data_IF_638616353211
#
_entry.id   IF_638616353211
#
_cell.length_a   1.000
_cell.length_b   1.000
_cell.length_c   1.000
_cell.angle_alpha   90.00
_cell.angle_beta   90.00
_cell.angle_gamma   90.00
#
_symmetry.space_group_name_H-M   'P 1'
#
loop_
_entity.id
_entity.type
_entity.pdbx_description
1 polymer ?
#
# COMPACT_ATOMS: atom_id res chain seq x y z
N UNK A 1 -26.38 -3.95 15.25
CA UNK A 1 -27.02 -2.82 15.48
C UNK A 1 -28.98 -3.79 15.37
N UNK A 2 -29.43 -4.30 14.74
CA UNK A 2 -30.60 -4.68 14.44
C UNK A 2 -31.31 -5.24 15.78
N UNK A 3 -30.15 -6.38 15.85
CA UNK A 3 -30.27 -7.15 17.66
C UNK A 3 -29.89 -6.85 18.51
N UNK A 4 -29.16 -5.79 18.82
CA UNK A 4 -29.14 -5.30 19.82
C UNK A 4 -29.42 -3.75 20.32
N UNK A 5 -30.01 -2.87 19.06
CA UNK A 5 -30.56 -1.75 19.70
C UNK A 5 -29.64 -0.32 20.06
N UNK A 6 -28.38 -0.87 19.68
CA UNK A 6 -27.19 -0.13 19.39
C UNK A 6 -25.61 -0.78 18.80
N UNK A 7 -24.62 -0.01 18.52
CA UNK A 7 -23.86 -0.07 18.10
C UNK A 7 -22.56 0.42 18.81
N UNK A 8 -21.62 -0.25 18.91
CA UNK A 8 -19.95 0.12 20.13
C UNK A 8 -19.03 -0.09 18.77
N UNK A 9 -18.15 0.62 18.62
CA UNK A 9 -17.13 0.12 17.97
C UNK A 9 -15.88 1.19 17.98
N UNK A 10 -14.53 0.46 18.32
CA UNK A 10 -13.09 1.26 17.64
C UNK A 10 -12.76 1.00 16.26
N UNK A 11 -12.42 1.61 15.60
CA UNK A 11 -12.03 1.50 14.19
C UNK A 11 -10.84 1.91 14.31
N UNK A 12 -9.53 1.38 13.56
CA UNK A 12 -7.73 1.18 13.88
C UNK A 12 -8.15 1.45 12.38
N UNK A 13 -7.01 2.41 11.65
CA UNK A 13 -6.60 3.07 10.76
C UNK A 13 -5.08 3.40 10.44
N UNK A 14 -4.59 3.06 9.20
CA UNK A 14 -3.22 3.61 9.45
C UNK A 14 -2.66 5.17 8.83
N UNK A 15 -4.19 5.63 8.17
CA UNK A 15 -3.85 7.29 7.68
C UNK A 15 -5.06 8.32 8.19
N UNK A 16 -4.66 9.39 8.04
CA UNK A 16 -6.07 10.89 8.13
C UNK A 16 -6.84 10.45 7.32
N UNK A 17 -6.24 10.08 5.69
CA UNK A 17 -7.32 10.17 4.75
C UNK A 17 -8.39 8.74 4.91
N UNK A 18 -7.76 7.64 5.53
CA UNK A 18 -8.25 6.42 5.73
C UNK A 18 -9.78 6.58 6.84
N UNK A 19 -9.18 7.96 7.55
CA UNK A 19 -10.51 8.51 8.61
C UNK A 19 -11.71 8.42 8.30
N UNK A 20 -11.55 9.63 6.77
CA UNK A 20 -12.61 10.74 6.10
C UNK A 20 -13.17 9.68 5.54
N UNK A 21 -12.70 8.43 4.84
CA UNK A 21 -13.66 7.35 4.18
C UNK A 21 -14.21 6.88 4.99
N UNK A 22 -13.62 5.95 6.22
CA UNK A 22 -14.48 5.36 7.19
C UNK A 22 -15.77 6.27 7.70
N UNK A 23 -15.55 7.52 8.08
CA UNK A 23 -16.35 8.44 7.88
C UNK A 23 -17.43 8.02 7.14
N UNK A 24 -17.01 8.47 5.84
CA UNK A 24 -18.39 8.45 4.91
C UNK A 24 -18.85 7.25 4.52
N UNK A 25 -17.92 6.10 4.84
CA UNK A 25 -19.21 4.79 4.83
C UNK A 25 -19.98 4.70 6.10
N UNK A 26 -19.51 4.52 7.21
CA UNK A 26 -20.09 4.58 8.48
C UNK A 26 -21.66 5.21 7.83
N UNK A 27 -21.92 6.90 7.58
CA UNK A 27 -22.70 7.44 7.21
C UNK A 27 -23.40 6.95 6.28
N UNK A 28 -23.27 6.24 5.38
CA UNK A 28 -24.03 5.22 4.31
C UNK A 28 -24.63 3.96 5.01
N UNK A 29 -24.17 3.76 6.33
CA UNK A 29 -25.12 2.76 6.71
C UNK A 29 -25.64 3.20 7.76
N UNK A 30 -25.85 4.38 8.03
CA UNK A 30 -26.68 4.89 8.94
C UNK A 30 -26.22 5.09 10.36
N UNK A 31 -24.92 5.21 10.16
CA UNK A 31 -23.94 5.09 11.56
C UNK A 31 -24.17 6.90 11.81
N UNK A 32 -24.88 7.43 13.07
CA UNK A 32 -24.77 8.73 12.93
C UNK A 32 -23.67 9.34 14.07
N UNK A 33 -23.53 8.72 14.72
CA UNK A 33 -22.70 8.46 16.59
C UNK A 33 -21.26 8.58 15.89
N UNK A 34 -20.16 9.39 15.27
CA UNK A 34 -19.09 9.20 14.58
C UNK A 34 -18.32 10.53 15.70
N UNK A 35 -16.94 9.42 16.08
CA UNK A 35 -16.83 10.46 16.89
C UNK A 35 -14.69 10.23 16.39
N UNK A 36 -13.87 11.36 16.55
CA UNK A 36 -12.51 10.73 15.83
C UNK A 36 -11.52 10.96 16.91
N UNK A 37 -10.55 10.33 16.32
CA UNK A 37 -9.41 10.32 17.34
C UNK A 37 -8.37 10.33 16.74
N UNK A 38 -7.41 11.52 16.59
CA UNK A 38 -6.78 11.76 15.74
C UNK A 38 -6.06 13.78 15.67
N UNK A 39 -5.19 13.42 14.58
CA UNK A 39 -4.06 15.23 15.13
C UNK A 39 -4.90 16.19 14.75
N UNK A 40 -5.89 16.06 13.89
CA UNK A 40 -7.04 17.43 13.14
C UNK A 40 -8.44 17.20 13.99
N UNK A 41 -8.49 16.51 15.05
CA UNK A 41 -9.81 17.00 15.81
C UNK A 41 -9.20 17.02 17.20
N UNK A 42 -8.42 18.77 17.88
CA UNK A 42 -8.18 18.88 18.98
C UNK A 42 -9.42 18.58 20.10
N UNK A 43 -10.40 17.98 19.72
CA UNK A 43 -11.71 18.63 20.94
C UNK A 43 -11.43 16.92 21.28
N UNK A 44 -11.01 15.99 21.17
CA UNK A 44 -11.50 14.18 20.62
C UNK A 44 -11.07 14.34 22.33
N UNK A 45 -10.69 14.81 23.03
CA UNK A 45 -10.57 14.35 24.60
C UNK A 45 -11.52 14.92 25.38
N UNK A 46 -12.58 15.84 25.36
CA UNK A 46 -13.85 16.36 25.63
C UNK A 46 -14.75 15.15 25.06
N UNK A 47 -14.88 14.92 23.96
CA UNK A 47 -15.93 13.89 23.54
C UNK A 47 -16.04 12.74 23.74
N UNK A 48 -14.54 12.48 24.19
CA UNK A 48 -14.48 10.60 24.43
C UNK A 48 -14.89 10.95 25.87
N UNK A 49 -14.32 11.59 26.85
CA UNK A 49 -14.72 12.41 28.47
C UNK A 49 -16.31 12.33 28.41
N UNK A 50 -17.32 13.56 27.28
CA UNK A 50 -18.70 12.97 27.45
C UNK A 50 -19.14 11.64 27.43
N UNK A 51 -18.48 10.72 26.26
CA UNK A 51 -18.95 9.59 25.92
C UNK A 51 -19.18 8.58 26.90
N UNK A 52 -17.96 8.43 28.06
CA UNK A 52 -17.80 8.27 28.75
C UNK A 52 -18.86 8.15 30.39
N UNK A 53 -18.80 9.59 30.26
CA UNK A 53 -19.98 10.06 31.33
C UNK A 53 -21.23 9.42 31.10
N UNK A 54 -21.54 9.36 29.57
CA UNK A 54 -22.82 8.49 29.27
C UNK A 54 -22.87 7.12 29.69
N UNK A 55 -22.17 6.27 29.91
CA UNK A 55 -21.89 4.63 29.78
C UNK A 55 -21.87 4.81 30.82
N UNK A 56 -21.25 5.49 31.95
CA UNK A 56 -21.52 5.35 33.61
C UNK A 56 -22.77 5.56 34.14
N UNK A 57 -23.41 6.54 33.22
CA UNK A 57 -25.30 6.69 33.38
C UNK A 57 -25.65 5.60 33.72
N UNK A 58 -26.36 5.08 34.79
CA UNK A 58 -27.28 4.26 34.80
C UNK A 58 -28.50 3.64 34.21
N UNK A 59 -28.77 3.08 33.40
CA UNK A 59 -29.47 2.57 32.19
C UNK A 59 -29.76 3.69 30.66
N UNK A 60 -28.29 3.96 30.83
CA UNK A 60 -28.32 4.78 29.43
C UNK A 60 -27.12 4.05 28.81
N UNK A 61 -26.15 3.45 29.79
CA UNK A 61 -24.58 2.59 29.49
C UNK A 61 -25.04 1.57 28.22
N UNK A 62 -26.32 0.95 28.54
CA UNK A 62 -26.26 -0.02 27.19
C UNK A 62 -26.92 0.55 25.91
N UNK A 63 -27.62 1.81 25.95
CA UNK A 63 -28.28 2.44 24.66
C UNK A 63 -27.48 2.97 24.24
N UNK A 64 -26.13 3.88 24.49
CA UNK A 64 -25.07 4.73 24.13
C UNK A 64 -24.19 3.91 22.80
N UNK A 65 -24.52 4.40 21.57
CA UNK A 65 -24.14 3.88 20.82
C UNK A 65 -22.97 4.82 20.11
N UNK A 66 -22.23 4.57 19.62
CA UNK A 66 -20.97 5.03 18.91
C UNK A 66 -20.15 4.38 18.01
N UNK A 67 -19.23 4.87 17.04
CA UNK A 67 -18.45 4.81 16.32
C UNK A 67 -17.07 5.53 16.53
N UNK A 68 -15.85 4.82 17.47
CA UNK A 68 -15.15 5.86 17.20
C UNK A 68 -13.91 5.27 16.22
N UNK A 69 -12.87 6.15 15.20
CA UNK A 69 -12.53 6.21 14.15
C UNK A 69 -10.60 6.81 14.59
N UNK A 70 -9.75 6.20 15.41
CA UNK A 70 -8.45 6.71 15.43
C UNK A 70 -7.49 5.78 14.34
N UNK A 71 -6.31 6.73 14.03
CA UNK A 71 -5.38 6.44 13.54
C UNK A 71 -4.39 6.01 14.67
N UNK A 72 -3.55 4.60 14.27
CA UNK A 72 -2.59 3.55 14.79
C UNK A 72 -1.54 4.55 15.69
N UNK A 73 -0.86 5.49 14.96
CA UNK A 73 -0.39 6.17 15.61
C UNK A 73 -1.14 7.55 16.72
N UNK A 74 -2.08 7.93 16.18
CA UNK A 74 -3.15 8.32 17.83
C UNK A 74 -3.60 7.11 19.10
N UNK A 75 -3.57 6.12 18.56
CA UNK A 75 -4.26 5.34 19.77
C UNK A 75 -2.93 4.58 20.06
N UNK A 76 -1.93 4.36 19.93
CA UNK A 76 -0.48 4.48 20.46
C UNK A 76 -0.18 4.81 21.70
N UNK A 77 -0.64 6.18 21.58
CA UNK A 77 -0.01 7.04 22.68
C UNK A 77 -1.11 6.96 24.05
N UNK A 78 -0.12 7.24 24.96
CA UNK A 78 -1.13 7.02 26.34
C UNK A 78 -2.36 7.14 27.05
N UNK A 79 -2.22 8.54 26.67
CA UNK A 79 -3.86 9.42 26.66
C UNK A 79 -4.72 8.97 25.67
N UNK A 80 -4.33 8.34 24.81
CA UNK A 80 -5.65 7.68 24.02
C UNK A 80 -5.66 6.45 23.76
N UNK A 81 -4.44 5.94 24.25
CA UNK A 81 -4.82 4.81 24.44
C UNK A 81 -5.59 4.23 25.58
N UNK A 82 -5.63 4.84 26.91
CA UNK A 82 -6.35 4.83 28.39
C UNK A 82 -7.60 4.75 28.10
N UNK A 83 -7.96 6.18 27.58
CA UNK A 83 -9.22 6.56 27.03
C UNK A 83 -9.94 5.48 26.50
N UNK A 84 -9.44 5.39 25.19
CA UNK A 84 -9.72 4.20 24.27
C UNK A 84 -10.29 2.86 24.94
N UNK A 85 -9.14 2.49 25.78
CA UNK A 85 -8.71 0.92 25.97
C UNK A 85 -9.80 0.86 27.52
N UNK A 86 -10.24 1.74 28.03
CA UNK A 86 -11.49 2.05 28.77
C UNK A 86 -12.97 1.16 28.85
N UNK A 87 -13.23 1.49 27.83
CA UNK A 87 -15.01 1.22 27.09
C UNK A 87 -15.19 -0.86 27.55
N UNK A 88 -16.59 -1.01 27.38
CA UNK A 88 -16.35 -2.49 28.03
C UNK A 88 -16.37 -2.80 26.97
N UNK A 89 -15.76 -4.29 27.47
CA UNK A 89 -14.47 -5.00 26.59
C UNK A 89 -15.78 -6.26 26.10
N UNK A 90 -16.45 -6.28 26.43
CA UNK A 90 -17.90 -7.61 25.76
C UNK A 90 -18.65 -6.50 24.73
N UNK A 91 -18.98 -5.63 24.92
CA UNK A 91 -19.78 -4.76 24.25
C UNK A 91 -19.41 -3.71 22.94
N UNK A 92 -17.90 -3.62 23.06
CA UNK A 92 -17.40 -2.52 22.28
C UNK A 92 -16.52 -3.33 21.06
N UNK A 93 -16.74 -3.29 20.25
CA UNK A 93 -16.31 -3.98 19.16
C UNK A 93 -14.95 -3.51 18.49
N UNK A 94 -13.87 -3.95 18.42
CA UNK A 94 -12.54 -3.33 18.02
C UNK A 94 -11.99 -3.70 16.14
N UNK A 95 -11.89 -2.41 15.53
CA UNK A 95 -11.77 -3.26 14.04
C UNK A 95 -10.53 -2.90 13.64
N UNK A 96 -9.45 -3.61 13.54
CA UNK A 96 -8.25 -2.82 12.97
C UNK A 96 -8.29 -2.86 11.45
N UNK A 97 -8.63 -1.95 10.55
CA UNK A 97 -8.38 -1.60 8.76
C UNK A 97 -6.58 -1.65 8.40
N UNK A 98 -6.31 -2.51 7.58
CA UNK A 98 -5.03 -2.80 7.52
C UNK A 98 -4.20 -3.47 8.70
N UNK A 99 -4.33 -4.62 8.90
CA UNK A 99 -4.67 -4.96 10.45
C UNK A 99 -3.49 -5.15 10.56
N UNK A 100 -2.39 -5.62 9.75
CA UNK A 100 -0.80 -6.11 9.14
C UNK A 100 -0.54 -4.70 10.15
N UNK A 101 -0.57 -3.47 10.11
CA UNK A 101 -0.32 -2.43 11.14
C UNK A 101 -0.59 -2.63 12.20
N UNK A 102 -0.95 -3.93 13.28
CA UNK A 102 -0.82 -4.48 14.31
C UNK A 102 0.68 -4.87 14.84
N UNK A 103 1.22 -5.40 13.78
CA UNK A 103 2.35 -6.00 14.02
C UNK A 103 3.32 -4.51 14.02
N UNK A 104 3.13 -3.59 14.16
CA UNK A 104 4.56 -2.79 14.18
C UNK A 104 4.86 -2.51 15.71
N UNK A 105 5.65 -2.36 16.02
CA UNK A 105 6.51 -1.94 17.25
C UNK A 105 5.70 -1.30 18.32
N UNK A 106 5.65 -0.51 17.64
CA UNK A 106 4.71 0.62 18.72
C UNK A 106 3.21 -0.24 18.99
N UNK A 107 2.84 -0.63 18.37
CA UNK A 107 1.23 -1.84 18.43
C UNK A 107 1.69 -2.86 19.44
N UNK A 108 2.51 -3.56 19.08
CA UNK A 108 2.88 -4.83 19.53
C UNK A 108 3.13 -4.51 21.30
N UNK A 109 3.83 -3.37 21.56
CA UNK A 109 4.54 -2.82 22.72
C UNK A 109 3.04 -2.92 24.12
N UNK A 110 1.83 -2.62 23.00
CA UNK A 110 0.29 -2.23 23.78
C UNK A 110 -0.37 -3.82 23.36
N UNK A 111 -0.10 -4.65 22.60
CA UNK A 111 -1.14 -5.28 21.88
C UNK A 111 -1.39 -6.35 22.80
N UNK A 112 -0.87 -7.26 23.73
CA UNK A 112 -1.30 -7.75 24.64
C UNK A 112 -2.28 -6.75 26.06
N UNK A 113 -2.11 -5.41 26.03
CA UNK A 113 -2.93 -4.71 26.93
C UNK A 113 -4.45 -4.69 26.14
N UNK A 114 -4.65 -4.53 25.10
CA UNK A 114 -5.76 -4.60 24.76
C UNK A 114 -6.59 -5.28 24.74
N UNK A 115 -8.04 -4.27 25.44
CA UNK A 115 -9.45 -5.20 26.40
C UNK A 115 -9.85 -6.04 25.60
N UNK A 116 -10.52 -5.65 24.50
CA UNK A 116 -11.82 -6.02 23.38
C UNK A 116 -11.43 -7.55 23.63
N UNK A 117 -12.74 -8.13 23.62
CA UNK A 117 -12.73 -9.47 23.09
C UNK A 117 -13.57 -9.55 22.04
N UNK A 118 -13.77 -8.69 21.13
CA UNK A 118 -14.52 -8.29 19.76
C UNK A 118 -14.00 -7.93 18.98
N UNK A 119 -12.92 -8.88 18.14
CA UNK A 119 -12.29 -8.02 17.15
C UNK A 119 -12.23 -8.75 15.54
N UNK A 120 -11.82 -7.51 14.65
CA UNK A 120 -11.89 -7.84 13.05
C UNK A 120 -10.80 -7.38 12.94
N UNK A 121 -9.93 -8.27 11.99
CA UNK A 121 -8.77 -7.86 11.12
C UNK A 121 -9.08 -7.80 9.90
N UNK A 122 -8.97 -6.52 9.15
CA UNK A 122 -9.36 -6.61 7.90
C UNK A 122 -7.34 -6.23 6.99
N UNK A 123 -7.75 -6.57 6.31
CA UNK A 123 -6.22 -6.15 5.11
C UNK A 123 -6.84 -7.37 4.16
N UNK A 124 -5.94 -6.70 2.89
CA UNK A 124 -5.64 -7.51 1.70
C UNK A 124 -4.50 -8.01 1.74
N UNK A 125 -3.41 -8.11 2.20
CA UNK A 125 -2.56 -9.00 2.66
C UNK A 125 -1.97 -8.73 4.48
N UNK A 126 -2.68 -9.98 4.94
CA UNK A 126 -2.79 -9.79 6.38
C UNK A 126 -1.08 -10.16 6.95
N UNK A 127 -0.21 -10.87 6.26
CA UNK A 127 0.96 -11.44 6.81
C UNK A 127 2.28 -10.30 6.27
N UNK A 128 2.99 -9.70 7.29
CA UNK A 128 4.10 -9.10 7.17
C UNK A 128 5.40 -9.97 6.34
N UNK A 129 6.35 -9.24 5.61
CA UNK A 129 7.00 -10.06 5.35
C UNK A 129 8.33 -9.55 5.85
N UNK A 130 9.15 -11.22 6.21
CA UNK A 130 10.39 -10.95 7.27
C UNK A 130 9.75 -10.89 9.01
N UNK A 131 8.65 -10.95 9.47
CA UNK A 131 8.45 -10.29 10.54
C UNK A 131 7.34 -11.58 10.92
N UNK A 132 8.21 -12.73 11.10
CA UNK A 132 7.75 -13.79 11.86
C UNK A 132 6.82 -13.69 13.06
N UNK A 133 8.01 -12.93 13.92
CA UNK A 133 6.90 -12.37 15.36
C UNK A 133 5.87 -11.61 15.26
N UNK A 134 5.90 -10.66 14.30
CA UNK A 134 4.67 -9.41 14.45
C UNK A 134 3.67 -10.33 14.00
N UNK A 135 3.83 -11.17 12.53
CA UNK A 135 2.97 -12.35 12.12
C UNK A 135 2.18 -13.25 13.43
N UNK A 136 3.02 -14.02 14.13
CA UNK A 136 2.31 -14.34 15.21
C UNK A 136 1.35 -13.86 16.18
N UNK A 137 1.94 -13.12 16.50
CA UNK A 137 1.42 -11.68 17.52
C UNK A 137 -0.14 -11.11 17.28
N UNK A 138 -0.31 -10.45 15.55
CA UNK A 138 -1.58 -10.58 14.93
C UNK A 138 -2.41 -11.80 14.97
N UNK A 139 -2.30 -13.15 14.38
CA UNK A 139 -2.41 -13.95 14.63
C UNK A 139 -3.28 -14.82 15.98
N UNK A 140 -2.42 -14.53 17.17
CA UNK A 140 -2.97 -14.77 18.09
C UNK A 140 -3.86 -13.39 18.52
N UNK A 141 -3.96 -12.41 18.30
CA UNK A 141 -4.53 -11.56 18.66
C UNK A 141 -6.24 -11.49 18.24
N UNK A 142 -6.12 -11.55 17.19
CA UNK A 142 -7.22 -12.13 16.44
C UNK A 142 -7.77 -13.40 16.58
N UNK A 143 -7.00 -14.22 17.05
CA UNK A 143 -7.62 -15.99 16.87
C UNK A 143 -7.55 -16.86 15.52
N UNK A 144 -6.46 -16.14 14.57
CA UNK A 144 -6.78 -16.69 13.71
C UNK A 144 -5.38 -18.14 12.93
N UNK A 145 -4.72 -18.44 14.05
CA UNK A 145 -4.03 -19.47 14.26
C UNK A 145 -4.48 -20.71 12.95
N UNK A 146 -5.15 -21.02 12.71
CA UNK A 146 -5.79 -22.17 11.80
C UNK A 146 -6.00 -21.36 10.53
N UNK A 147 -5.78 -20.12 10.11
CA UNK A 147 -6.42 -19.65 8.97
C UNK A 147 -6.99 -18.34 9.00
N UNK A 148 -7.92 -17.63 7.71
CA UNK A 148 -8.83 -16.40 8.21
C UNK A 148 -10.25 -17.04 8.54
N UNK A 149 -10.69 -16.23 8.82
CA UNK A 149 -12.31 -16.66 9.36
C UNK A 149 -12.91 -16.23 7.99
N UNK A 150 -12.43 -15.72 7.23
CA UNK A 150 -13.04 -14.90 5.63
C UNK A 150 -12.08 -14.65 4.99
N UNK A 151 -12.37 -15.28 3.28
CA UNK A 151 -11.33 -14.66 2.76
C UNK A 151 -12.39 -14.57 1.44
N UNK A 152 -12.40 -12.86 0.99
CA UNK A 152 -12.82 -12.52 -0.35
C UNK A 152 -11.44 -12.15 -1.66
N UNK A 153 -11.30 -13.36 -2.25
CA UNK A 153 -10.55 -13.23 -3.01
C UNK A 153 -10.46 -12.38 -4.20
N UNK A 154 -9.94 -11.58 -5.45
CA UNK A 154 -9.86 -10.47 -6.12
C UNK A 154 -10.23 -11.11 -7.34
N UNK A 155 -10.03 -12.61 -7.66
CA UNK A 155 -11.09 -13.44 -8.59
C UNK A 155 -12.79 -13.47 -8.14
N UNK A 156 -13.26 -13.61 -7.02
CA UNK A 156 -14.87 -13.79 -6.21
C UNK A 156 -15.23 -12.33 -6.50
N UNK A 157 -14.48 -11.03 -6.18
CA UNK A 157 -14.54 -10.08 -6.59
C UNK A 157 -15.14 -9.51 -7.99
N UNK A 158 -14.23 -10.02 -8.91
CA UNK A 158 -14.46 -9.67 -10.39
C UNK A 158 -15.34 -10.83 -10.90
N UNK A 159 -15.92 -11.96 -10.40
CA UNK A 159 -16.70 -12.62 -10.93
C UNK A 159 -18.06 -12.30 -10.60
N UNK A 160 -18.24 -11.33 -9.04
CA UNK A 160 -19.47 -11.36 -8.47
C UNK A 160 -19.63 -9.59 -8.95
N UNK A 161 -18.82 -9.57 -9.81
CA UNK A 161 -19.14 -8.37 -10.44
C UNK A 161 -18.92 -6.61 -9.62
N UNK A 162 -17.97 -6.78 -8.41
CA UNK A 162 -17.38 -6.00 -7.62
C UNK A 162 -16.25 -5.06 -8.11
N UNK A 163 -15.13 -5.96 -8.87
CA UNK A 163 -14.63 -5.65 -9.56
C UNK A 163 -14.51 -5.15 -10.98
N UNK A 164 -13.81 -4.53 -12.16
CA UNK A 164 -13.79 -4.69 -13.41
C UNK A 164 -13.19 -6.02 -13.86
N UNK A 165 -13.29 -6.70 -14.78
CA UNK A 165 -12.68 -7.25 -15.70
C UNK A 165 -11.17 -6.64 -16.42
N UNK A 166 -9.81 -6.92 -16.82
CA UNK A 166 -8.94 -6.34 -16.81
C UNK A 166 -7.70 -7.63 -17.53
N UNK A 167 -6.92 -6.83 -18.37
CA UNK A 167 -5.90 -7.75 -19.24
C UNK A 167 -4.17 -6.97 -18.84
N UNK A 168 -3.64 -7.71 -18.26
CA UNK A 168 -2.24 -7.89 -17.99
C UNK A 168 -1.24 -8.01 -19.16
N UNK A 169 0.03 -7.01 -19.19
CA UNK A 169 0.56 -6.99 -19.72
C UNK A 169 2.31 -7.10 -19.42
N UNK A 170 2.77 -7.72 -19.35
CA UNK A 170 4.18 -7.75 -18.24
C UNK A 170 5.03 -7.42 -19.61
N UNK A 171 5.70 -6.74 -19.55
CA UNK A 171 6.93 -6.44 -20.49
C UNK A 171 8.62 -6.34 -19.53
N UNK A 172 9.00 -7.30 -20.74
CA UNK A 172 10.42 -8.30 -19.65
C UNK A 172 12.05 -6.55 -19.90
N UNK A 173 11.99 -6.04 -18.86
CA UNK A 173 13.42 -5.59 -19.37
C UNK A 173 14.59 -6.08 -18.80
N UNK A 174 15.75 -5.49 -19.94
CA UNK A 174 17.10 -6.17 -20.09
C UNK A 174 17.29 -4.85 -19.58
N UNK A 175 18.99 -5.39 -18.76
CA UNK A 175 19.79 -4.49 -18.27
C UNK A 175 20.80 -3.87 -19.72
N UNK A 176 21.51 -2.91 -19.74
CA UNK A 176 22.35 -2.70 -20.52
C UNK A 176 23.49 -2.92 -20.17
N UNK A 177 25.06 -3.64 -20.64
CA UNK A 177 25.95 -4.19 -20.63
C UNK A 177 26.36 -2.80 -19.63
N UNK A 178 26.20 -1.67 -19.00
CA UNK A 178 27.00 -1.10 -18.18
C UNK A 178 26.56 -1.54 -16.92
N UNK A 179 24.63 -1.47 -16.88
CA UNK A 179 24.14 -1.83 -15.65
C UNK A 179 24.03 -3.33 -15.12
N UNK A 180 24.26 -3.94 -16.56
CA UNK A 180 25.02 -5.42 -16.24
C UNK A 180 26.19 -5.65 -15.61
N UNK A 181 26.79 -5.22 -15.92
CA UNK A 181 28.27 -5.09 -15.06
C UNK A 181 28.07 -4.82 -13.75
N UNK A 182 27.70 -3.13 -13.80
CA UNK A 182 27.46 -2.42 -12.00
C UNK A 182 26.39 -3.88 -11.16
N UNK A 183 25.71 -3.83 -11.79
CA UNK A 183 24.37 -5.06 -11.15
C UNK A 183 25.36 -6.87 -10.50
N UNK A 184 26.13 -6.90 -11.43
CA UNK A 184 26.92 -8.75 -10.84
C UNK A 184 28.01 -8.11 -10.00
N UNK A 185 28.68 -6.45 -10.13
CA UNK A 185 29.51 -6.36 -8.95
C UNK A 185 29.11 -6.51 -7.47
N UNK A 186 27.83 -5.81 -7.28
CA UNK A 186 26.68 -5.77 -6.24
C UNK A 186 26.43 -7.01 -5.92
N UNK A 187 26.34 -7.82 -6.79
CA UNK A 187 25.55 -8.72 -6.73
C UNK A 187 26.81 -10.23 -6.07
N UNK A 188 27.82 -9.88 -6.52
CA UNK A 188 28.99 -10.85 -5.77
C UNK A 188 29.54 -10.27 -4.45
N UNK A 189 29.10 -9.17 -4.09
CA UNK A 189 29.47 -8.44 -2.88
C UNK A 189 28.14 -9.04 -1.92
N UNK A 190 26.94 -8.88 -2.52
CA UNK A 190 25.49 -9.23 -1.48
C UNK A 190 25.48 -10.85 -1.47
N UNK A 191 26.79 -11.67 -1.90
CA UNK A 191 26.32 -13.17 -1.88
C UNK A 191 27.15 -13.51 -0.93
N UNK A 192 28.14 -13.15 -0.59
CA UNK A 192 28.98 -12.81 1.07
C UNK A 192 28.04 -13.21 2.18
N UNK A 193 26.95 -12.29 1.91
CA UNK A 193 25.94 -12.10 3.15
C UNK A 193 24.88 -13.07 2.88
N UNK A 194 24.86 -13.76 2.01
CA UNK A 194 23.58 -14.83 1.63
C UNK A 194 23.90 -16.19 2.21
N UNK A 195 23.01 -17.33 2.85
CA UNK A 195 23.44 -18.16 3.81
C UNK A 195 22.66 -19.50 2.28
N UNK A 196 23.21 -19.95 1.74
CA UNK A 196 23.11 -21.09 0.31
C UNK A 196 22.40 -22.30 1.06
N UNK A 197 22.42 -23.01 2.37
CA UNK A 197 21.68 -23.93 3.10
C UNK A 197 20.60 -23.37 3.53
N UNK A 198 20.04 -22.17 4.06
CA UNK A 198 18.85 -21.16 4.44
C UNK A 198 17.82 -20.79 3.58
N UNK A 199 18.73 -20.60 2.57
CA UNK A 199 18.40 -19.80 1.15
C UNK A 199 17.58 -18.39 1.16
N UNK A 200 18.83 -17.79 2.62
CA UNK A 200 18.21 -16.39 3.15
C UNK A 200 19.51 -15.78 3.75
N UNK A 201 19.20 -14.46 3.91
CA UNK A 201 20.32 -13.39 4.11
C UNK A 201 20.42 -13.22 5.62
N UNK A 202 21.90 -13.19 5.98
CA UNK A 202 22.12 -13.48 7.35
C UNK A 202 21.41 -11.63 8.01
N UNK A 203 21.35 -11.79 9.43
CA UNK A 203 20.79 -11.12 10.05
C UNK A 203 21.42 -9.44 9.58
N UNK A 204 20.18 -8.09 9.69
CA UNK A 204 20.61 -6.77 9.07
C UNK A 204 21.71 -6.35 9.59
N UNK A 205 22.65 -6.29 8.31
CA UNK A 205 23.60 -5.15 8.77
C UNK A 205 23.79 -4.36 7.93
N UNK A 206 24.28 -3.23 8.00
CA UNK A 206 23.86 -1.67 7.68
C UNK A 206 24.56 -1.79 6.02
N UNK A 207 25.78 -2.85 5.45
CA UNK A 207 26.19 -2.65 4.37
C UNK A 207 25.21 -3.81 3.90
N UNK A 208 24.72 -5.33 4.29
CA UNK A 208 23.71 -5.47 3.15
C UNK A 208 22.56 -4.63 2.88
N UNK A 209 22.05 -3.89 3.80
CA UNK A 209 20.71 -2.70 3.32
C UNK A 209 21.72 -1.84 2.05
N UNK A 210 22.72 -1.54 2.38
CA UNK A 210 22.92 -0.49 1.18
C UNK A 210 23.81 -1.40 -0.01
N UNK A 211 24.04 -2.95 0.14
CA UNK A 211 24.23 -3.39 -1.29
C UNK A 211 22.72 -3.85 -1.96
N UNK A 212 21.89 -4.24 -1.16
CA UNK A 212 20.61 -4.06 -1.44
C UNK A 212 19.52 -3.02 -2.11
N UNK A 213 19.91 -1.67 -1.32
CA UNK A 213 19.77 -0.59 -2.12
C UNK A 213 20.05 -0.27 -3.38
N UNK A 214 21.80 -0.25 -3.71
CA UNK A 214 22.53 -0.14 -4.84
C UNK A 214 21.85 -0.79 -5.95
N UNK A 215 21.34 -1.94 -5.61
CA UNK A 215 21.21 -3.24 -6.28
C UNK A 215 19.79 -2.91 -6.91
N UNK A 216 18.73 -2.00 -6.47
CA UNK A 216 17.48 -1.96 -6.70
C UNK A 216 17.48 -0.58 -7.37
N UNK A 217 18.57 0.64 -7.01
CA UNK A 217 18.70 1.13 -7.77
C UNK A 217 19.32 1.17 -9.33
N UNK A 218 19.86 0.23 -9.53
CA UNK A 218 20.08 -0.12 -11.12
C UNK A 218 18.89 -0.46 -11.83
N UNK A 219 18.33 -1.62 -10.96
CA UNK A 219 16.71 -2.03 -11.29
C UNK A 219 15.48 -1.02 -11.86
N UNK A 220 15.88 0.11 -10.76
CA UNK A 220 14.89 1.13 -10.84
C UNK A 220 15.08 2.13 -12.06
N UNK A 221 16.41 2.50 -12.21
CA UNK A 221 16.77 3.27 -13.51
C UNK A 221 17.01 2.41 -14.74
N UNK A 222 17.20 1.24 -14.54
CA UNK A 222 17.52 0.46 -15.89
C UNK A 222 16.63 1.56 -17.19
N UNK A 223 17.93 2.05 -18.07
CA UNK A 223 17.46 2.59 -19.36
C UNK A 223 15.98 2.01 -20.01
N UNK A 224 16.38 0.86 -20.68
CA UNK A 224 15.42 0.23 -21.06
C UNK A 224 13.92 0.57 -21.18
N UNK A 225 13.32 0.53 -19.61
CA UNK A 225 12.12 0.87 -18.93
C UNK A 225 11.48 2.22 -19.92
N UNK A 226 12.47 3.62 -20.06
CA UNK A 226 11.99 4.29 -20.89
C UNK A 226 11.54 4.40 -22.12
N UNK A 227 12.18 3.76 -22.81
CA UNK A 227 11.84 3.08 -24.07
C UNK A 227 10.40 2.31 -24.13
N UNK A 228 10.22 1.55 -23.39
CA UNK A 228 9.44 0.52 -23.06
C UNK A 228 8.05 1.73 -22.72
N UNK A 229 8.06 1.86 -21.73
CA UNK A 229 7.14 3.08 -21.64
C UNK A 229 6.90 4.22 -22.68
N UNK A 230 7.42 4.62 -23.14
CA UNK A 230 7.20 5.35 -24.30
C UNK A 230 6.44 4.80 -25.67
N UNK A 231 6.88 3.84 -25.75
CA UNK A 231 6.25 2.64 -26.64
C UNK A 231 4.75 2.39 -26.38
N UNK A 232 4.49 1.92 -24.93
CA UNK A 232 3.27 2.26 -24.84
C UNK A 232 2.16 2.70 -24.67
N UNK A 233 2.82 4.37 -24.74
CA UNK A 233 2.07 5.66 -24.35
C UNK A 233 1.55 5.80 -26.07
N UNK A 234 2.99 5.73 -26.99
CA UNK A 234 2.76 6.33 -28.44
C UNK A 234 1.43 5.24 -28.83
N UNK A 235 1.46 4.05 -28.78
CA UNK A 235 0.66 3.19 -28.69
C UNK A 235 -1.15 3.30 -28.60
N UNK A 236 -0.57 3.58 -27.16
CA UNK A 236 -2.04 3.88 -26.64
C UNK A 236 -2.76 4.97 -27.39
N UNK A 237 -1.86 6.57 -27.65
CA UNK A 237 -2.27 7.71 -28.03
C UNK A 237 -2.23 7.27 -29.39
N UNK A 238 -1.92 6.54 -30.46
CA UNK A 238 -2.73 5.95 -31.34
C UNK A 238 -3.72 5.60 -32.00
N UNK A 239 -4.23 4.58 -31.02
CA UNK A 239 -5.42 3.89 -31.03
C UNK A 239 -6.57 5.11 -30.54
N UNK A 240 -6.22 5.83 -29.38
CA UNK A 240 -7.34 6.26 -28.90
C UNK A 240 -7.34 7.86 -29.21
N UNK A 241 -6.43 8.16 -29.60
CA UNK A 241 -6.14 9.92 -29.80
C UNK A 241 -5.95 10.92 -28.73
N UNK A 242 -5.63 9.94 -27.50
CA UNK A 242 -5.54 10.48 -25.97
C UNK A 242 -4.98 9.63 -24.98
N UNK A 243 -4.78 10.22 -23.51
CA UNK A 243 -3.86 9.25 -22.99
C UNK A 243 -4.96 9.04 -21.87
N UNK A 244 -5.96 9.79 -21.61
CA UNK A 244 -7.26 9.63 -20.43
C UNK A 244 -7.28 8.77 -19.65
N UNK A 245 -7.31 8.12 -18.82
CA UNK A 245 -7.38 7.79 -17.45
C UNK A 245 -6.38 6.79 -17.14
N UNK A 246 -5.00 7.24 -17.30
CA UNK A 246 -3.68 6.64 -17.06
C UNK A 246 -3.32 6.98 -15.97
N UNK A 247 -2.59 5.86 -15.06
CA UNK A 247 -1.92 6.13 -14.02
C UNK A 247 -0.60 5.62 -14.22
N UNK A 248 0.72 6.26 -13.70
CA UNK A 248 2.10 6.01 -13.77
C UNK A 248 2.32 5.35 -12.50
N UNK A 249 2.99 4.81 -12.25
CA UNK A 249 3.13 4.58 -10.86
C UNK A 249 4.73 4.30 -10.74
N UNK A 250 5.67 5.37 -10.65
CA UNK A 250 7.22 5.47 -10.74
C UNK A 250 7.54 5.02 -9.67
N UNK A 251 8.54 4.49 -9.26
CA UNK A 251 9.30 4.22 -8.14
C UNK A 251 9.81 5.26 -7.01
N UNK A 252 9.80 5.34 -6.04
CA UNK A 252 10.20 5.97 -4.62
C UNK A 252 11.32 6.02 -4.38
N UNK A 253 11.70 6.96 -3.81
CA UNK A 253 13.01 7.06 -3.16
C UNK A 253 12.47 7.56 -1.56
N UNK A 254 12.04 7.07 -0.77
CA UNK A 254 11.49 7.08 1.05
C UNK A 254 12.18 6.01 1.62
N UNK A 255 12.53 6.23 3.01
CA UNK A 255 13.55 5.62 3.88
C UNK A 255 12.53 4.55 4.24
N UNK A 256 12.95 3.44 4.78
CA UNK A 256 12.44 2.21 5.49
C UNK A 256 11.81 2.14 6.42
N UNK A 257 10.71 2.06 6.74
CA UNK A 257 10.23 1.87 8.16
C UNK A 257 10.80 1.05 9.22
N UNK A 258 10.87 0.31 8.17
CA UNK A 258 11.31 -1.43 8.21
C UNK A 258 12.47 -2.16 7.69
N UNK A 259 13.00 -3.50 8.10
CA UNK A 259 13.99 -3.96 7.81
C UNK A 259 12.71 -5.14 6.27
N UNK A 260 11.91 -5.30 6.89
CA UNK A 260 10.71 -5.64 5.62
C UNK A 260 10.78 -4.75 4.68
N UNK A 261 10.62 -3.89 4.75
CA UNK A 261 10.46 -2.49 3.88
C UNK A 261 11.55 -2.36 2.89
N UNK A 262 12.82 -3.06 3.28
CA UNK A 262 14.17 -2.89 2.69
C UNK A 262 14.06 -3.76 1.31
N UNK A 263 13.45 -4.61 1.17
CA UNK A 263 12.98 -5.81 0.43
C UNK A 263 12.02 -4.81 -0.65
N UNK A 264 11.75 -3.91 0.01
CA UNK A 264 10.28 -2.95 -0.78
C UNK A 264 10.46 -1.37 -1.13
N UNK A 265 11.22 -1.00 -0.08
CA UNK A 265 11.86 0.36 -0.53
C UNK A 265 13.13 0.45 -0.31
N UNK A 266 13.64 1.75 -1.01
CA UNK A 266 14.95 1.94 -1.17
C UNK A 266 15.13 3.09 0.09
N UNK A 267 16.18 3.00 1.21
CA UNK A 267 16.84 4.52 1.30
C UNK A 267 17.76 4.71 2.45
N UNK A 268 18.63 5.02 2.45
CA UNK A 268 19.42 6.05 3.04
C UNK A 268 20.50 6.87 2.17
N UNK A 269 20.98 8.27 2.24
CA UNK A 269 21.60 9.06 1.68
C UNK A 269 21.58 9.33 0.22
N UNK A 270 20.77 10.96 -0.17
CA UNK A 270 20.79 11.49 -1.46
C UNK A 270 19.53 10.95 -2.72
N UNK A 271 18.67 10.35 -1.85
CA UNK A 271 17.76 9.82 -2.60
C UNK A 271 16.42 10.84 -2.90
N UNK A 272 16.04 11.70 -2.21
CA UNK A 272 15.11 12.35 -1.89
C UNK A 272 15.12 12.99 -3.42
N UNK A 273 16.58 13.87 -3.79
CA UNK A 273 16.25 14.04 -5.17
C UNK A 273 16.63 13.22 -6.19
N UNK A 274 16.89 11.83 -6.13
CA UNK A 274 16.48 10.93 -7.15
C UNK A 274 15.20 10.68 -7.40
N UNK A 275 14.46 10.38 -6.46
CA UNK A 275 12.79 10.32 -6.67
C UNK A 275 12.33 11.31 -7.64
N UNK A 276 12.64 12.59 -7.11
CA UNK A 276 12.07 13.69 -7.82
C UNK A 276 12.53 13.55 -8.97
N UNK A 277 13.90 13.42 -9.59
CA UNK A 277 14.18 13.09 -10.72
C UNK A 277 13.78 12.10 -11.75
N UNK A 278 12.80 11.18 -10.99
CA UNK A 278 12.36 10.06 -11.81
C UNK A 278 11.08 10.43 -12.15
N UNK A 279 9.99 11.16 -11.40
CA UNK A 279 8.75 11.31 -11.56
C UNK A 279 8.86 12.42 -12.64
N UNK A 280 9.47 13.20 -12.49
CA UNK A 280 9.97 14.19 -13.64
C UNK A 280 10.67 13.92 -15.00
N UNK A 281 11.10 12.74 -14.71
CA UNK A 281 11.49 11.69 -16.23
C UNK A 281 10.66 11.41 -16.63
N UNK A 282 9.63 10.88 -15.98
CA UNK A 282 8.66 9.71 -16.68
C UNK A 282 7.43 11.09 -16.91
N UNK A 283 6.99 12.13 -16.36
CA UNK A 283 6.32 13.14 -16.45
C UNK A 283 6.92 13.28 -17.71
N UNK A 284 7.85 14.03 -17.68
CA UNK A 284 9.03 15.02 -19.52
C UNK A 284 8.45 13.63 -20.49
N UNK A 285 8.63 12.22 -20.29
CA UNK A 285 8.01 11.38 -21.78
C UNK A 285 6.64 11.22 -21.61
N UNK A 286 5.64 11.93 -21.19
CA UNK A 286 4.28 12.07 -21.20
C UNK A 286 4.05 12.69 -21.87
N UNK A 287 4.74 14.37 -21.46
CA UNK A 287 4.28 15.43 -22.58
C UNK A 287 5.25 15.36 -23.39
N UNK A 288 5.96 14.59 -23.98
CA UNK A 288 6.47 14.69 -25.59
C UNK A 288 5.76 13.81 -26.93
N UNK A 289 4.50 13.15 -25.36
CA UNK A 289 3.68 12.19 -26.53
C UNK A 289 2.81 13.74 -27.29
N UNK A 290 2.80 14.33 -26.96
CA UNK A 290 1.82 15.71 -27.64
C UNK A 290 1.89 17.02 -26.94
N UNK A 291 1.74 17.56 -27.87
CA UNK A 291 1.99 19.60 -27.10
C UNK A 291 0.49 19.64 -26.29
N UNK A 292 -0.30 18.79 -27.05
CA UNK A 292 -1.50 18.86 -25.56
C UNK A 292 -2.21 18.53 -24.19
N UNK A 293 -0.93 17.35 -24.18
CA UNK A 293 -0.54 16.57 -23.47
C UNK A 293 -0.86 17.00 -21.73
N UNK A 294 -2.30 16.29 -20.72
CA UNK A 294 -2.31 17.34 -19.54
C UNK A 294 -1.97 16.06 -18.74
N UNK A 295 -0.84 16.53 -18.02
CA UNK A 295 -0.37 15.03 -17.30
C UNK A 295 0.64 16.05 -15.76
N UNK A 296 0.12 15.56 -14.54
CA UNK A 296 0.47 15.98 -13.24
C UNK A 296 1.19 14.94 -12.26
N UNK A 297 1.69 16.07 -11.39
CA UNK A 297 2.23 14.53 -10.46
C UNK A 297 1.31 14.52 -9.40
N UNK A 298 1.59 13.74 -8.42
CA UNK A 298 0.81 13.15 -7.15
C UNK A 298 1.93 13.03 -6.48
N UNK A 299 1.79 13.24 -5.62
CA UNK A 299 2.92 13.43 -4.31
C UNK A 299 2.42 13.59 -2.96
N UNK A 300 3.38 12.99 -1.93
CA UNK A 300 2.44 12.81 -0.72
C UNK A 300 1.86 15.01 -0.17
N UNK A 301 3.26 16.09 -1.20
CA UNK A 301 3.14 17.21 -0.83
C UNK A 301 2.26 17.70 -1.93
N UNK A 302 1.65 17.32 -3.02
CA UNK A 302 0.56 17.61 -3.93
C UNK A 302 0.00 18.26 -3.07
N UNK A 303 -0.43 19.89 -3.37
CA UNK A 303 -1.57 20.88 -2.99
C UNK A 303 -2.61 20.54 -3.90
N UNK A 304 -3.87 20.70 -3.51
CA UNK A 304 -5.42 20.82 -4.11
C UNK A 304 -5.36 19.46 -4.54
N UNK A 305 -5.26 18.25 -3.74
CA UNK A 305 -4.72 16.65 -4.08
C UNK A 305 -6.63 16.71 -4.34
N UNK A 306 -7.49 16.88 -3.29
CA UNK A 306 -8.80 16.69 -4.15
C UNK A 306 -9.04 17.15 -5.65
N UNK A 307 -9.41 18.39 -5.83
CA UNK A 307 -9.02 18.94 -7.33
C UNK A 307 -8.64 18.00 -8.14
N UNK A 308 -7.11 17.93 -7.90
CA UNK A 308 -6.46 17.07 -9.36
C UNK A 308 -6.85 15.35 -9.32
N UNK A 309 -7.63 14.61 -8.46
CA UNK A 309 -8.43 13.76 -8.44
C UNK A 309 -9.31 13.60 -9.47
N UNK A 310 -10.36 15.01 -8.97
CA UNK A 310 -11.47 15.20 -9.83
C UNK A 310 -11.12 15.70 -11.30
N UNK A 311 -10.43 16.64 -11.66
CA UNK A 311 -10.19 16.36 -13.23
C UNK A 311 -9.28 15.58 -13.86
N UNK A 312 -8.48 14.60 -12.85
CA UNK A 312 -8.31 13.22 -13.30
C UNK A 312 -9.72 12.33 -13.85
N UNK A 313 -10.41 12.01 -12.99
CA UNK A 313 -11.91 11.82 -13.36
C UNK A 313 -12.49 12.52 -14.35
N UNK A 314 -12.59 13.13 -14.26
CA UNK A 314 -13.52 13.94 -15.47
C UNK A 314 -12.67 14.33 -16.71
N UNK A 315 -11.71 13.91 -17.19
CA UNK A 315 -10.37 13.73 -18.15
C UNK A 315 -9.95 14.93 -18.61
N UNK A 316 -10.30 16.02 -17.59
CA UNK A 316 -9.30 17.12 -18.24
C UNK A 316 -8.40 17.10 -18.21
N UNK A 317 -7.41 16.37 -17.16
CA UNK A 317 -6.49 15.86 -17.11
C UNK A 317 -5.99 14.15 -16.77
N UNK A 318 -5.19 14.16 -18.55
CA UNK A 318 -4.96 12.51 -18.95
C UNK A 318 -4.16 11.70 -18.41
N UNK A 319 -3.12 12.21 -17.78
CA UNK A 319 -2.14 11.07 -17.00
C UNK A 319 -2.15 11.57 -15.63
N UNK A 320 -2.17 10.99 -14.60
CA UNK A 320 -1.28 11.32 -13.43
C UNK A 320 -0.10 9.90 -13.05
N UNK A 321 1.03 10.83 -12.93
CA UNK A 321 2.03 10.10 -12.86
C UNK A 321 2.21 10.01 -10.88
N UNK A 322 2.30 8.90 -10.36
CA UNK A 322 2.39 8.87 -8.89
C UNK A 322 3.80 7.87 -8.51
N UNK A 323 4.24 8.34 -7.36
CA UNK A 323 4.78 7.60 -6.31
C UNK A 323 3.69 6.50 -5.45
N UNK A 324 4.06 5.92 -4.16
CA UNK A 324 3.35 5.86 -3.20
C UNK A 324 2.09 6.63 -2.82
N UNK A 325 2.14 7.54 -2.98
CA UNK A 325 0.98 8.21 -2.36
C UNK A 325 -0.58 8.16 -3.10
N UNK A 326 -0.80 7.11 -3.76
CA UNK A 326 -1.61 6.62 -4.48
C UNK A 326 -2.18 5.29 -3.79
N UNK A 327 -1.10 4.51 -2.80
CA UNK A 327 -1.11 3.12 -2.46
C UNK A 327 -2.21 3.12 -1.31
N UNK A 328 -2.26 4.16 -0.26
CA UNK A 328 -3.45 4.59 0.45
C UNK A 328 -4.39 5.35 0.88
N UNK A 329 -5.39 5.07 0.98
CA UNK A 329 -6.70 6.21 1.33
C UNK A 329 -6.84 6.96 0.06
N UNK A 330 -6.70 6.95 -1.37
CA UNK A 330 -7.15 7.66 -2.43
C UNK A 330 -8.14 6.66 -3.51
N UNK A 331 -8.91 6.87 -3.92
CA UNK A 331 -10.40 6.32 -4.78
C UNK A 331 -9.72 6.89 -6.30
N UNK A 332 -9.39 5.93 -7.23
CA UNK A 332 -9.21 6.79 -8.61
C UNK A 332 -10.48 5.45 -9.63
N UNK A 333 -11.59 5.49 -9.49
CA UNK A 333 -12.13 4.24 -10.01
C UNK A 333 -12.23 4.56 -11.74
N UNK A 334 -11.70 5.26 -11.92
CA UNK A 334 -12.14 5.96 -13.20
C UNK A 334 -10.62 5.41 -14.26
N UNK A 335 -9.66 5.38 -13.55
CA UNK A 335 -8.81 4.89 -14.05
C UNK A 335 -8.51 3.53 -15.12
N UNK A 336 -8.21 3.40 -16.08
CA UNK A 336 -8.73 2.48 -17.53
C UNK A 336 -7.14 1.99 -17.93
N UNK A 337 -6.19 2.70 -17.70
CA UNK A 337 -4.87 1.99 -17.82
C UNK A 337 -3.59 2.59 -16.88
N UNK A 338 -3.20 1.42 -16.32
CA UNK A 338 -2.05 1.68 -15.32
C UNK A 338 -0.71 1.27 -16.15
N UNK A 339 0.14 1.67 -15.73
CA UNK A 339 1.79 1.71 -15.80
C UNK A 339 2.61 1.20 -15.01
N UNK A 340 2.86 0.26 -14.24
CA UNK A 340 4.00 -0.34 -12.78
C UNK A 340 5.19 -0.08 -13.96
N UNK A 341 6.14 1.20 -13.42
CA UNK A 341 7.38 1.31 -13.68
C UNK A 341 8.49 1.12 -12.53
N UNK A 342 7.95 1.14 -11.69
CA UNK A 342 8.38 0.50 -10.13
C UNK A 342 8.15 -0.96 -9.72
N UNK A 343 9.48 -1.76 -9.67
CA UNK A 343 9.15 -3.12 -9.29
C UNK A 343 9.61 -3.20 -8.13
N UNK A 344 8.22 -3.38 -7.64
CA UNK A 344 8.53 -3.49 -6.24
C UNK A 344 7.77 -5.05 -5.73
N UNK A 345 9.24 -5.16 -4.59
CA UNK A 345 9.16 -7.02 -4.33
C UNK A 345 7.60 -7.02 -3.38
N UNK A 346 6.93 -6.16 -2.97
CA UNK A 346 6.17 -6.10 -2.08
C UNK A 346 4.74 -6.53 -2.67
N UNK A 347 4.52 -7.16 -2.15
CA UNK A 347 2.84 -8.09 -2.92
C UNK A 347 2.17 -7.37 -2.48
N UNK A 348 2.06 -7.13 -1.16
CA UNK A 348 1.14 -5.67 -0.78
C UNK A 348 0.37 -4.45 -1.50
N UNK A 349 1.42 -3.66 -1.89
CA UNK A 349 1.58 -2.35 -2.94
C UNK A 349 0.70 -2.57 -3.94
N UNK A 350 1.14 -4.39 -4.53
CA UNK A 350 1.26 -4.64 -5.65
C UNK A 350 -0.31 -4.72 -6.05
N UNK A 351 -1.18 -5.24 -4.78
CA UNK A 351 -2.35 -6.10 -4.30
C UNK A 351 -3.08 -5.00 -4.19
N UNK A 352 -3.22 -4.00 -3.48
CA UNK A 352 -3.48 -2.80 -3.41
C UNK A 352 -3.84 -1.64 -4.53
N UNK A 353 -2.50 -1.88 -5.25
CA UNK A 353 -2.59 -0.86 -6.54
C UNK A 353 -3.65 -1.22 -7.15
N UNK A 354 -3.08 -2.68 -7.72
CA UNK A 354 -4.33 -3.38 -8.57
C UNK A 354 -5.65 -3.36 -8.19
N UNK A 355 -5.93 -3.29 -6.68
CA UNK A 355 -7.55 -3.69 -6.46
C UNK A 355 -8.24 -2.21 -7.08
N UNK A 356 -7.32 -0.86 -6.69
CA UNK A 356 -7.97 0.60 -6.81
C UNK A 356 -8.21 0.52 -8.42
N UNK A 357 -6.73 -0.09 -9.39
CA UNK A 357 -7.57 0.05 -10.58
C UNK A 357 -8.15 -0.68 -11.19
N UNK A 358 -8.99 -1.66 -10.30
CA UNK A 358 -9.72 -2.52 -10.91
C UNK A 358 -11.42 -2.14 -10.43
N UNK A 359 -11.20 -0.95 -9.55
CA UNK A 359 -12.52 -0.15 -9.07
C UNK A 359 -13.22 0.04 -10.53
N UNK A 360 -14.66 -0.24 -10.20
CA UNK A 360 -15.87 -0.04 -11.10
C UNK A 360 -16.14 1.43 -11.21
N UNK A 361 -16.24 1.76 -12.69
CA UNK A 361 -16.57 3.16 -13.16
C UNK A 361 -17.90 2.93 -14.22
N UNK A 362 -18.91 3.59 -13.94
CA UNK A 362 -20.37 3.36 -15.17
C UNK A 362 -19.27 3.46 -16.66
N UNK A 363 -18.44 4.50 -16.94
CA UNK A 363 -18.15 4.64 -18.17
C UNK A 363 -16.44 3.27 -18.40
N UNK A 364 -16.21 2.49 -17.86
CA UNK A 364 -15.05 1.64 -17.40
C UNK A 364 -15.59 0.40 -17.60
N UNK A 365 -15.19 -0.06 -18.74
CA UNK A 365 -15.47 -2.16 -19.09
C UNK A 365 -14.19 -2.58 -18.53
N UNK A 366 -13.31 -2.37 -18.77
CA UNK A 366 -12.03 -2.87 -18.51
C UNK A 366 -10.84 -2.49 -18.07
N UNK A 367 -9.92 -2.43 -16.97
CA UNK A 367 -8.58 -1.97 -16.99
C UNK A 367 -7.60 -2.66 -17.74
N UNK A 368 -6.75 -2.07 -18.27
CA UNK A 368 -5.15 -2.16 -18.46
C UNK A 368 -3.90 -2.15 -18.25
N UNK A 369 -3.52 -3.16 -17.73
CA UNK A 369 -2.23 -3.05 -16.93
C UNK A 369 -1.00 -3.26 -17.48
N UNK A 370 0.07 -2.79 -17.94
CA UNK A 370 1.17 -3.20 -17.90
C UNK A 370 2.41 -2.84 -16.83
N UNK A 371 3.14 -4.18 -16.59
CA UNK A 371 4.13 -4.06 -15.90
C UNK A 371 5.56 -4.13 -16.46
N UNK A 372 6.37 -2.93 -15.99
CA UNK A 372 7.84 -3.10 -16.57
C UNK A 372 8.87 -4.26 -15.55
N UNK A 373 9.47 -4.96 -16.05
CA UNK A 373 9.61 -6.39 -15.17
C UNK A 373 11.47 -6.47 -15.29
N UNK A 374 12.29 -5.60 -14.69
CA UNK A 374 13.59 -6.06 -14.98
C UNK A 374 14.06 -7.38 -14.51
N UNK A 375 14.37 -8.00 -15.62
CA UNK A 375 15.04 -9.85 -15.61
C UNK A 375 16.43 -9.47 -16.02
N UNK A 376 17.07 -9.61 -15.09
CA UNK A 376 18.82 -9.83 -15.69
C UNK A 376 19.16 -10.82 -16.02
N UNK A 377 19.78 -11.43 -16.81
CA UNK A 377 20.32 -12.48 -17.30
C UNK A 377 21.88 -13.00 -16.42
N UNK A 378 21.10 -13.68 -15.56
CA UNK A 378 23.15 -14.32 -14.92
C UNK A 378 22.96 -15.90 -15.42
N UNK A 379 24.13 -16.14 -15.79
CA UNK A 379 24.81 -17.19 -16.03
C UNK A 379 24.83 -18.39 -14.91
N UNK A 380 24.51 -19.70 -15.16
CA UNK A 380 24.78 -20.64 -14.47
C UNK A 380 25.93 -20.97 -13.69
N UNK A 381 26.72 -20.31 -14.17
CA UNK A 381 27.93 -20.66 -13.97
C UNK A 381 28.75 -19.50 -12.76
N UNK A 382 28.08 -18.47 -12.46
CA UNK A 382 28.33 -17.70 -11.91
C UNK A 382 27.43 -17.97 -10.35
N UNK A 383 28.94 -17.42 -9.07
CA UNK A 383 28.82 -17.68 -7.72
C UNK A 383 27.30 -17.37 -7.26
N UNK A 384 27.12 -16.04 -7.86
CA UNK A 384 25.23 -15.59 -7.09
C UNK A 384 24.38 -16.44 -7.87
N UNK A 385 24.36 -17.16 -9.01
CA UNK A 385 23.36 -17.55 -9.63
C UNK A 385 22.20 -18.33 -8.76
N UNK A 386 22.66 -19.03 -7.33
CA UNK A 386 21.07 -19.25 -6.64
C UNK A 386 20.39 -17.83 -6.14
N UNK A 387 21.11 -17.03 -5.50
CA UNK A 387 20.95 -16.26 -4.82
C UNK A 387 20.04 -15.40 -5.67
N UNK A 388 20.39 -14.95 -7.14
CA UNK A 388 20.07 -13.83 -8.23
C UNK A 388 18.40 -14.52 -8.45
N UNK A 389 18.71 -15.96 -8.43
CA UNK A 389 17.16 -17.11 -8.65
C UNK A 389 16.59 -16.70 -7.59
N UNK A 390 16.29 -16.39 -6.42
CA UNK A 390 15.62 -16.66 -5.74
C UNK A 390 14.91 -15.02 -5.20
N UNK A 391 15.83 -14.04 -5.51
CA UNK A 391 15.62 -12.75 -5.79
C UNK A 391 14.30 -12.66 -6.22
N UNK A 392 14.91 -13.09 -7.87
CA UNK A 392 14.25 -12.92 -9.01
C UNK A 392 12.33 -13.45 -8.77
N UNK A 393 12.88 -15.10 -8.36
CA UNK A 393 11.54 -15.53 -7.99
C UNK A 393 10.68 -14.80 -7.17
N UNK A 394 11.04 -14.13 -5.98
CA UNK A 394 10.90 -13.17 -5.12
C UNK A 394 9.95 -12.29 -5.98
N UNK A 395 10.47 -11.58 -7.14
CA UNK A 395 9.87 -10.67 -7.49
C UNK A 395 8.69 -10.99 -8.62
N UNK A 396 9.06 -12.10 -9.17
CA UNK A 396 7.96 -12.68 -10.30
C UNK A 396 6.65 -13.27 -9.47
N UNK A 397 6.84 -13.86 -8.23
CA UNK A 397 5.47 -13.91 -7.34
C UNK A 397 4.58 -12.97 -8.21
N UNK A 398 4.37 -12.18 -7.47
CA UNK A 398 3.65 -10.84 -8.33
C UNK A 398 3.12 -11.23 -9.62
N UNK A 399 4.26 -11.26 -10.61
CA UNK A 399 3.26 -11.46 -12.04
C UNK A 399 2.64 -12.99 -12.22
N UNK A 400 2.58 -13.79 -10.88
CA UNK A 400 1.96 -15.15 -11.14
C UNK A 400 0.73 -15.12 -10.51
N UNK A 401 0.50 -14.06 -9.65
CA UNK A 401 -0.72 -13.28 -9.15
C UNK A 401 -1.62 -12.79 -10.20
N UNK A 402 -1.28 -12.56 -11.15
CA UNK A 402 -2.07 -11.97 -12.18
C UNK A 402 -2.51 -12.71 -13.14
#
# INVERSE_FOLDING_TARGET
>A
YKRYGFYKAIILVPTQTLVEQWIEECKKFDFRKIYTVYSKNPNWRNEIELLHLKEDFKGLGDETSFVIISTYSSFVRENVFSALNSFSKNRTLLIADEAHNMGSKRVLDRIDSIKYLRRIGLSATPFRQFDELGNRKINEFFGSSDGFTFEYSMREAIDNDFLCRYYYYPHIVRLNDAEMYEYLKISKQLSKFYNYDKESFAQSDDILIALLLKRKKIIHKAQQKEMIFESILKERYKEKGNLKYTLVYVPEGNRPDSFADIFDTTETLDVDDISEHLIDKYTQIVCSISPKMTVREFTSDSKERSKILEDFSSGKLEVLTSMKCLDEGVDVPRSEMAIFCASTGNPRQFVQRRGRILRKHKDKYRAVIHDLIVAPWISTSEDSYKMERNLLETELKRVRDF
#
